data_IF_161027444877
#
_entry.id   IF_161027444877
#
_cell.length_a   1.000
_cell.length_b   1.000
_cell.length_c   1.000
_cell.angle_alpha   90.00
_cell.angle_beta   90.00
_cell.angle_gamma   90.00
#
_symmetry.space_group_name_H-M   'P 1'
#
loop_
_entity.id
_entity.type
_entity.pdbx_description
1 polymer ?
#
# COMPACT_ATOMS: atom_id res chain seq x y z
N UNK A 1 11.39 -19.48 -4.38
CA UNK A 1 10.01 -18.85 -3.39
C UNK A 1 9.60 -20.17 -3.32
N UNK A 2 8.39 -20.66 -2.39
CA UNK A 2 8.06 -21.40 -1.83
C UNK A 2 6.24 -21.20 -2.70
N UNK A 3 5.26 -22.47 -3.02
CA UNK A 3 4.24 -22.43 -3.74
C UNK A 3 2.90 -21.31 -2.96
N UNK A 4 2.65 -20.64 -3.56
CA UNK A 4 1.56 -19.99 -3.24
C UNK A 4 0.51 -20.93 -1.94
N UNK A 5 -0.07 -20.68 -1.54
CA UNK A 5 -1.73 -20.68 -0.51
C UNK A 5 -2.62 -20.17 -1.51
N UNK A 6 -3.06 -20.63 -1.40
CA UNK A 6 -4.74 -20.05 -2.30
C UNK A 6 -5.71 -20.45 -1.75
N UNK A 7 -6.89 -19.57 -1.71
CA UNK A 7 -7.72 -19.99 -0.42
C UNK A 7 -8.98 -18.57 -1.29
N UNK A 8 -10.14 -19.52 -0.99
CA UNK A 8 -11.45 -18.80 -1.23
C UNK A 8 -11.84 -17.40 -0.57
N UNK A 9 -11.52 -16.27 -1.58
CA UNK A 9 -12.94 -15.01 -0.90
C UNK A 9 -14.11 -14.67 -1.01
N UNK A 10 -14.65 -15.65 -0.21
CA UNK A 10 -16.09 -15.69 -1.20
C UNK A 10 -15.96 -16.22 -2.55
N UNK A 11 -17.75 -15.92 -2.77
CA UNK A 11 -17.80 -16.39 -4.29
C UNK A 11 -17.30 -16.21 -5.76
N UNK A 12 -16.75 -15.01 -5.68
CA UNK A 12 -15.89 -13.67 -6.36
C UNK A 12 -14.39 -13.27 -6.34
N UNK A 13 -13.72 -14.08 -5.55
CA UNK A 13 -12.52 -13.62 -5.12
C UNK A 13 -11.41 -15.10 -4.76
N UNK A 14 -10.50 -14.55 -4.34
CA UNK A 14 -9.72 -15.83 -4.35
C UNK A 14 -8.24 -14.71 -3.65
N UNK A 15 -7.98 -15.17 -2.15
CA UNK A 15 -6.55 -14.95 -1.52
C UNK A 15 -5.59 -15.87 -1.95
N UNK A 16 -4.37 -14.78 -2.62
CA UNK A 16 -3.51 -15.46 -2.96
C UNK A 16 -1.78 -14.98 -2.18
N UNK A 17 -1.44 -16.10 -1.38
CA UNK A 17 -0.69 -15.99 0.02
C UNK A 17 0.84 -16.15 -0.46
N UNK A 18 1.91 -15.54 -0.49
CA UNK A 18 2.96 -15.98 -1.05
C UNK A 18 3.81 -16.06 0.39
N UNK A 19 3.77 -15.39 1.53
CA UNK A 19 4.73 -15.52 2.64
C UNK A 19 3.74 -14.93 3.60
N UNK A 20 4.71 -14.83 4.75
CA UNK A 20 3.91 -14.05 6.21
C UNK A 20 3.91 -12.79 6.42
N UNK A 21 2.97 -12.01 7.15
CA UNK A 21 2.51 -10.84 7.49
C UNK A 21 4.07 -10.34 8.31
N UNK A 22 4.77 -9.84 7.27
CA UNK A 22 5.67 -8.99 7.57
C UNK A 22 6.98 -9.12 6.75
N UNK A 23 6.77 -10.26 6.00
CA UNK A 23 8.02 -10.73 4.97
C UNK A 23 8.17 -9.31 4.03
N UNK A 24 8.76 -8.41 3.98
CA UNK A 24 9.10 -7.89 2.92
C UNK A 24 9.42 -8.08 1.35
N UNK A 25 10.05 -9.33 1.25
CA UNK A 25 11.04 -10.16 -0.01
C UNK A 25 9.13 -10.66 -0.47
N UNK A 26 8.38 -11.32 0.55
CA UNK A 26 7.36 -11.79 0.16
C UNK A 26 5.90 -10.56 -0.51
N UNK A 27 6.03 -9.66 0.04
CA UNK A 27 5.61 -8.45 0.00
C UNK A 27 5.61 -7.63 -1.17
N UNK A 28 6.94 -7.73 -1.46
CA UNK A 28 6.96 -7.29 -2.97
C UNK A 28 6.76 -7.90 -4.51
N UNK A 29 7.00 -9.60 -3.92
CA UNK A 29 6.92 -10.75 -4.84
C UNK A 29 5.34 -10.31 -4.66
N UNK A 30 4.41 -10.39 -3.74
CA UNK A 30 2.66 -10.04 -4.19
C UNK A 30 2.31 -8.94 -4.88
N UNK A 31 3.18 -7.81 -4.41
CA UNK A 31 2.65 -6.79 -5.61
C UNK A 31 3.29 -6.89 -7.36
N UNK A 32 4.27 -7.70 -7.07
CA UNK A 32 4.65 -8.03 -8.34
C UNK A 32 4.14 -9.00 -9.25
N UNK A 33 3.79 -9.88 -8.95
CA UNK A 33 2.82 -11.28 -9.43
C UNK A 33 1.39 -10.85 -9.36
N UNK A 34 1.36 -9.48 -8.53
CA UNK A 34 -0.34 -9.21 -8.74
C UNK A 34 -0.41 -8.39 -10.46
N UNK A 35 0.47 -7.80 -10.23
CA UNK A 35 0.49 -7.03 -11.68
C UNK A 35 0.67 -7.97 -12.61
N UNK A 36 1.51 -8.99 -12.65
CA UNK A 36 1.77 -9.50 -13.40
C UNK A 36 0.10 -10.70 -14.17
N UNK A 37 -0.57 -10.91 -13.03
CA UNK A 37 -1.59 -11.25 -13.03
C UNK A 37 -2.92 -10.75 -13.74
N UNK A 38 -2.46 -9.36 -13.43
CA UNK A 38 -3.28 -8.61 -13.84
C UNK A 38 -2.99 -8.28 -15.78
N UNK A 39 -2.38 -8.06 -15.92
CA UNK A 39 -1.37 -7.81 -17.61
C UNK A 39 -1.80 -9.13 -18.36
N UNK A 40 -2.54 -10.10 -17.66
CA UNK A 40 -2.78 -11.61 -18.45
C UNK A 40 -4.11 -10.96 -18.75
N UNK A 41 -4.75 -10.15 -18.14
CA UNK A 41 -6.25 -9.74 -18.57
C UNK A 41 -7.31 -10.85 -19.50
N UNK A 42 -7.27 -12.00 -18.60
CA UNK A 42 -8.40 -13.21 -18.86
C UNK A 42 -9.19 -13.05 -19.03
N UNK A 43 -10.55 -13.73 -19.78
CA UNK A 43 -11.85 -13.20 -19.38
C UNK A 43 -12.41 -13.56 -18.13
N UNK A 44 -13.06 -12.48 -17.41
CA UNK A 44 -13.18 -12.57 -16.06
C UNK A 44 -12.79 -11.96 -14.83
N UNK A 45 -11.27 -11.98 -15.37
CA UNK A 45 -10.73 -11.08 -14.35
C UNK A 45 -10.95 -9.30 -13.97
N UNK A 46 -11.11 -9.36 -13.13
CA UNK A 46 -11.74 -7.88 -12.86
C UNK A 46 -10.91 -6.87 -12.44
N UNK A 47 -10.00 -7.82 -11.33
CA UNK A 47 -8.87 -6.86 -10.46
C UNK A 47 -8.13 -7.48 -9.42
N UNK A 48 -6.83 -7.30 -9.27
CA UNK A 48 -6.10 -7.95 -8.51
C UNK A 48 -5.33 -6.39 -7.49
N UNK A 49 -5.84 -7.09 -5.45
CA UNK A 49 -5.77 -6.04 -5.24
C UNK A 49 -4.27 -6.52 -4.22
N UNK A 50 -3.31 -6.17 -4.06
CA UNK A 50 -2.08 -6.56 -3.12
C UNK A 50 -2.26 -5.88 -1.87
N UNK A 51 -1.90 -6.24 -0.68
CA UNK A 51 -1.79 -5.82 0.54
C UNK A 51 -0.75 -6.92 1.22
N UNK A 52 0.24 -6.58 2.07
CA UNK A 52 1.52 -7.54 2.54
C UNK A 52 2.21 -8.27 1.81
N UNK A 53 2.07 -9.36 2.01
CA UNK A 53 2.73 -10.90 1.68
C UNK A 53 1.56 -11.33 0.84
N UNK A 54 0.26 -10.69 0.67
CA UNK A 54 -0.74 -11.45 -0.22
C UNK A 54 -1.36 -10.41 -1.42
N UNK A 55 -2.01 -10.60 -2.17
CA UNK A 55 -3.15 -10.20 -3.15
C UNK A 55 -4.69 -11.05 -3.26
N UNK A 56 -5.56 -10.31 -3.31
CA UNK A 56 -6.47 -10.69 -3.41
C UNK A 56 -6.91 -10.55 -5.33
N UNK A 57 -7.61 -11.76 -6.06
CA UNK A 57 -7.99 -11.53 -7.11
C UNK A 57 -9.45 -11.59 -7.58
N UNK A 58 -9.85 -10.97 -7.67
CA UNK A 58 -11.44 -10.39 -8.11
C UNK A 58 -11.98 -10.92 -9.25
N UNK A 59 -12.65 -11.94 -9.77
CA UNK A 59 -13.15 -12.28 -10.87
C UNK A 59 -14.45 -12.54 -11.15
N UNK A 60 -15.26 -12.21 -12.05
CA UNK A 60 -16.46 -12.49 -12.27
C UNK A 60 -16.42 -14.08 -12.98
N UNK A 61 -17.36 -14.69 -11.91
CA UNK A 61 -17.65 -16.19 -11.87
C UNK A 61 -18.03 -16.72 -13.74
N UNK A 62 -18.94 -16.28 -13.89
CA UNK A 62 -20.04 -16.42 -15.13
C UNK A 62 -19.19 -15.82 -16.53
N UNK A 63 -18.41 -14.91 -16.35
CA UNK A 63 -17.09 -14.73 -17.42
C UNK A 63 -16.23 -15.71 -17.38
N UNK A 64 -15.78 -16.15 -16.01
CA UNK A 64 -14.61 -17.34 -16.28
C UNK A 64 -15.21 -18.65 -16.96
N UNK A 65 -15.99 -19.04 -16.58
CA UNK A 65 -17.01 -20.10 -16.73
C UNK A 65 -16.67 -20.02 -18.46
N UNK A 66 -17.43 -19.05 -19.22
CA UNK A 66 -17.58 -18.93 -20.12
C UNK A 66 -16.40 -18.93 -20.94
N UNK A 67 -15.65 -17.89 -20.68
CA UNK A 67 -14.26 -17.70 -21.22
C UNK A 67 -13.61 -19.24 -21.41
N UNK A 68 -13.88 -20.08 -20.46
CA UNK A 68 -12.91 -21.41 -20.46
C UNK A 68 -12.55 -22.60 -21.84
N UNK A 69 -14.26 -22.06 -22.36
CA UNK A 69 -14.11 -23.04 -23.81
C UNK A 69 -14.71 -24.46 -23.26
N UNK A 70 -14.89 -24.89 -22.10
CA UNK A 70 -15.82 -25.52 -21.59
C UNK A 70 -16.87 -26.14 -22.01
N UNK A 71 -17.52 -27.02 -22.78
CA UNK A 71 -18.71 -27.39 -23.10
C UNK A 71 -19.65 -27.18 -22.04
N UNK A 72 -21.11 -26.59 -22.11
CA UNK A 72 -22.29 -26.71 -21.24
C UNK A 72 -22.35 -27.71 -20.02
N UNK A 73 -22.46 -28.57 -20.87
CA UNK A 73 -23.12 -30.49 -20.30
C UNK A 73 -21.48 -30.42 -19.25
N UNK A 74 -19.92 -30.17 -19.34
CA UNK A 74 -19.14 -30.10 -18.29
C UNK A 74 -18.87 -29.24 -17.44
N UNK A 75 -19.67 -27.72 -17.84
CA UNK A 75 -19.53 -26.88 -16.67
C UNK A 75 -19.70 -26.89 -15.59
N UNK A 76 -21.06 -27.97 -15.29
CA UNK A 76 -21.96 -28.48 -14.25
C UNK A 76 -20.52 -28.79 -12.97
N UNK A 77 -19.17 -29.49 -14.01
CA UNK A 77 -18.82 -29.73 -12.51
C UNK A 77 -17.15 -29.31 -12.29
N UNK A 78 -17.37 -28.06 -12.86
CA UNK A 78 -16.13 -27.21 -12.87
C UNK A 78 -16.34 -26.05 -11.90
N UNK A 79 -16.26 -25.50 -11.20
CA UNK A 79 -16.28 -24.29 -10.54
C UNK A 79 -15.48 -23.19 -10.88
N UNK A 80 -15.81 -21.81 -11.28
CA UNK A 80 -14.88 -20.90 -11.60
C UNK A 80 -13.70 -20.56 -10.81
N UNK A 81 -13.69 -21.24 -9.25
CA UNK A 81 -12.61 -20.92 -8.36
C UNK A 81 -11.19 -21.72 -9.50
N UNK A 82 -11.72 -23.15 -9.28
CA UNK A 82 -10.86 -23.99 -9.38
C UNK A 82 -10.17 -23.80 -10.75
N UNK A 83 -10.47 -22.76 -11.88
CA UNK A 83 -10.21 -22.16 -13.44
C UNK A 83 -9.58 -21.43 -13.01
N UNK A 84 -10.06 -20.76 -11.97
CA UNK A 84 -9.09 -19.37 -11.37
C UNK A 84 -7.91 -20.00 -10.76
N UNK A 85 -7.87 -20.94 -9.96
CA UNK A 85 -6.63 -21.82 -8.87
C UNK A 85 -5.50 -22.10 -10.01
N UNK A 86 -5.81 -22.93 -11.14
CA UNK A 86 -4.97 -23.62 -12.05
C UNK A 86 -4.17 -22.30 -13.21
N UNK A 87 -5.31 -21.14 -13.32
CA UNK A 87 -4.26 -20.15 -13.95
C UNK A 87 -3.10 -19.37 -13.01
N UNK A 88 -3.93 -18.99 -12.12
CA UNK A 88 -2.93 -18.75 -10.78
C UNK A 88 -1.49 -19.58 -10.73
N UNK A 89 -1.83 -20.89 -10.61
CA UNK A 89 -0.36 -21.87 -9.99
C UNK A 89 0.29 -21.77 -11.67
N UNK A 90 0.08 -21.99 -12.99
CA UNK A 90 0.12 -21.81 -14.09
C UNK A 90 1.49 -20.54 -14.41
N UNK A 91 1.08 -19.49 -14.21
CA UNK A 91 1.28 -18.16 -13.98
C UNK A 91 2.52 -18.12 -12.85
N UNK A 92 2.35 -18.64 -11.68
CA UNK A 92 3.19 -18.74 -10.79
C UNK A 92 4.83 -19.62 -11.32
N UNK A 93 4.31 -20.62 -11.73
CA UNK A 93 5.30 -21.50 -12.45
C UNK A 93 6.43 -21.19 -13.48
N UNK A 94 5.77 -19.83 -14.20
CA UNK A 94 6.21 -18.91 -15.39
C UNK A 94 7.40 -17.89 -14.45
N UNK A 95 6.59 -17.55 -12.99
CA UNK A 95 7.22 -16.56 -12.50
C UNK A 95 8.32 -16.41 -11.76
N UNK A 96 9.60 -15.76 -11.90
CA UNK A 96 10.83 -15.77 -11.97
C UNK A 96 11.20 -14.58 -10.53
N UNK A 97 10.49 -14.17 -10.31
CA UNK A 97 10.59 -12.84 -9.14
C UNK A 97 11.21 -12.41 -9.61
N UNK A 98 10.63 -10.96 -9.23
CA UNK A 98 11.40 -9.54 -9.62
C UNK A 98 12.89 -9.26 -8.71
N UNK A 99 13.88 -9.91 -8.76
CA UNK A 99 15.02 -9.67 -8.27
C UNK A 99 14.71 -8.30 -8.16
N UNK A 100 15.40 -7.74 -6.72
CA UNK A 100 14.99 -6.03 -6.10
C UNK A 100 13.66 -5.53 -6.29
N UNK A 101 13.17 -4.92 -5.18
CA UNK A 101 11.73 -3.87 -4.86
C UNK A 101 11.64 -3.23 -6.37
N UNK A 102 10.91 -3.14 -7.19
CA UNK A 102 10.58 -2.91 -9.02
C UNK A 102 9.68 -1.97 -8.59
N UNK A 103 9.24 -1.13 -7.57
CA UNK A 103 8.66 0.26 -7.13
C UNK A 103 9.05 1.27 -7.56
N UNK A 104 9.22 2.60 -8.20
CA UNK A 104 9.41 3.55 -8.03
C UNK A 104 10.31 4.24 -6.58
N UNK A 105 11.43 4.91 -6.71
CA UNK A 105 11.27 5.89 -5.47
C UNK A 105 10.60 7.09 -5.64
N UNK A 106 9.57 7.34 -4.69
CA UNK A 106 8.89 8.72 -4.27
C UNK A 106 9.86 9.46 -3.32
N UNK A 107 10.35 10.61 -3.82
CA UNK A 107 10.66 11.68 -2.25
C UNK A 107 9.56 12.42 -2.54
N UNK A 108 9.28 12.71 -0.91
CA UNK A 108 7.89 13.18 -0.48
C UNK A 108 8.67 14.26 0.23
N UNK A 109 8.56 15.77 0.59
CA UNK A 109 8.96 16.13 1.11
C UNK A 109 7.82 16.72 2.55
N UNK A 110 8.37 17.04 3.69
CA UNK A 110 7.67 16.79 5.17
C UNK A 110 8.37 18.29 5.87
N UNK A 111 6.74 18.67 5.95
CA UNK A 111 7.19 19.68 7.56
C UNK A 111 7.16 19.12 8.45
N UNK A 112 8.13 18.66 9.26
CA UNK A 112 7.46 18.42 10.69
C UNK A 112 7.20 19.07 11.48
N UNK A 113 6.61 18.47 12.67
CA UNK A 113 6.46 19.10 14.33
C UNK A 113 5.23 20.40 14.14
N UNK A 114 5.03 21.55 14.88
CA UNK A 114 4.45 22.62 15.22
C UNK A 114 3.28 22.02 14.68
N UNK A 115 1.68 23.03 14.23
CA UNK A 115 0.91 22.75 13.49
C UNK A 115 0.51 21.39 12.67
N UNK A 116 1.68 20.72 11.79
CA UNK A 116 2.05 20.04 11.06
C UNK A 116 2.23 18.51 11.59
N UNK A 117 2.97 18.94 12.90
CA UNK A 117 2.74 17.21 13.31
C UNK A 117 2.34 17.42 14.92
N UNK A 118 1.23 17.65 15.06
CA UNK A 118 0.79 18.33 17.02
C UNK A 118 1.57 16.57 17.70
N UNK A 119 1.82 15.67 17.64
CA UNK A 119 2.16 14.77 18.32
C UNK A 119 3.71 14.56 17.98
N UNK A 120 4.51 15.15 17.59
CA UNK A 120 6.00 15.20 17.22
C UNK A 120 6.42 15.06 18.78
N UNK A 121 6.43 15.80 19.56
CA UNK A 121 6.54 15.85 20.70
C UNK A 121 6.30 14.82 21.64
N UNK A 122 5.10 13.93 21.66
CA UNK A 122 4.76 12.98 22.30
C UNK A 122 5.32 11.90 22.10
N UNK A 123 5.48 11.65 20.68
CA UNK A 123 6.74 10.63 19.92
C UNK A 123 7.78 10.78 20.54
N UNK A 124 7.97 11.90 20.69
CA UNK A 124 9.87 11.80 21.20
C UNK A 124 9.61 11.93 22.29
N UNK A 125 8.78 12.29 23.52
CA UNK A 125 8.62 12.23 24.77
C UNK A 125 8.78 10.71 25.40
N UNK A 126 7.61 9.97 24.62
CA UNK A 126 7.38 8.56 24.51
C UNK A 126 8.43 7.13 24.10
N UNK A 127 9.57 7.61 23.03
CA UNK A 127 10.79 6.59 22.91
C UNK A 127 11.91 7.43 23.57
N UNK A 128 11.71 8.35 24.38
CA UNK A 128 12.81 8.75 24.92
C UNK A 128 13.97 9.41 23.62
N UNK A 129 13.69 9.92 22.77
CA UNK A 129 14.08 10.56 21.52
C UNK A 129 14.04 11.91 21.97
N UNK A 130 14.98 12.67 21.06
CA UNK A 130 14.65 14.28 21.03
C UNK A 130 13.93 14.27 19.68
N UNK A 131 13.20 15.56 19.56
CA UNK A 131 12.36 15.73 17.99
C UNK A 131 13.58 15.42 16.78
N UNK A 132 14.74 15.92 17.30
CA UNK A 132 15.53 15.89 16.23
C UNK A 132 16.06 14.59 15.92
N UNK A 133 15.93 13.66 16.89
CA UNK A 133 16.43 12.18 16.66
C UNK A 133 15.12 11.59 15.82
N UNK A 134 14.20 12.13 16.19
CA UNK A 134 12.69 11.41 15.48
C UNK A 134 12.78 11.90 14.26
N UNK A 135 12.88 12.98 13.62
CA UNK A 135 12.84 13.45 12.68
C UNK A 135 13.69 12.73 11.78
N UNK A 136 14.85 12.76 12.33
CA UNK A 136 16.55 12.24 11.75
C UNK A 136 16.13 10.56 11.31
N UNK A 137 15.53 10.27 11.87
CA UNK A 137 15.03 8.71 11.74
C UNK A 137 14.31 8.42 11.14
N UNK A 138 13.16 8.98 11.10
CA UNK A 138 11.72 8.84 9.86
C UNK A 138 12.48 9.66 8.62
N UNK A 139 13.22 10.31 8.41
CA UNK A 139 13.08 11.06 6.93
C UNK A 139 14.52 9.75 6.64
N UNK A 140 15.91 8.96 7.16
CA UNK A 140 16.67 8.34 6.69
C UNK A 140 16.56 7.20 6.09
N UNK A 141 15.39 6.85 6.33
CA UNK A 141 14.90 5.14 5.92
C UNK A 141 14.43 5.46 4.62
N UNK A 142 14.34 4.26 3.67
CA UNK A 142 13.65 3.77 2.52
C UNK A 142 12.40 2.64 3.23
N UNK A 143 11.18 3.28 2.79
CA UNK A 143 9.54 3.14 3.12
C UNK A 143 9.23 2.02 1.98
N UNK A 144 8.74 1.25 1.95
CA UNK A 144 7.79 0.34 0.89
C UNK A 144 6.04 0.25 1.18
N UNK A 145 5.75 1.28 0.30
CA UNK A 145 3.93 0.92 0.30
C UNK A 145 3.46 -0.74 -0.02
N UNK A 146 3.59 -1.27 0.94
CA UNK A 146 2.64 -2.52 1.39
C UNK A 146 1.16 -2.84 0.78
N UNK A 147 0.18 -1.64 0.82
CA UNK A 147 -0.86 -1.78 0.36
C UNK A 147 -1.80 -0.63 0.28
N UNK A 148 -2.29 -0.04 -0.71
CA UNK A 148 -2.87 1.19 -0.59
C UNK A 148 -4.76 0.93 -0.05
N UNK A 149 -4.87 1.36 0.78
CA UNK A 149 -6.76 1.78 1.31
C UNK A 149 -6.75 2.22 2.48
N UNK A 150 -7.86 2.24 3.24
CA UNK A 150 -8.54 2.92 4.06
C UNK A 150 -8.81 4.04 3.51
N UNK A 151 -8.37 5.12 2.31
CA UNK A 151 -9.06 6.21 1.76
C UNK A 151 -8.28 5.99 0.19
N UNK A 152 -8.80 6.40 -1.05
CA UNK A 152 -8.33 6.72 -2.01
C UNK A 152 -6.56 7.22 -1.83
N UNK A 153 -5.58 6.21 -2.26
CA UNK A 153 -4.59 6.62 -2.43
C UNK A 153 -3.55 6.62 -1.04
N UNK A 154 -4.45 6.50 0.34
CA UNK A 154 -3.80 5.94 1.59
C UNK A 154 -2.49 5.01 1.21
N UNK A 155 -1.34 4.86 1.23
CA UNK A 155 -0.22 3.56 1.79
C UNK A 155 -0.01 3.10 3.27
N UNK A 156 -0.37 2.21 2.91
CA UNK A 156 0.43 1.73 4.39
C UNK A 156 1.91 1.28 3.71
N UNK A 157 3.01 1.77 5.53
CA UNK A 157 4.32 1.91 5.12
C UNK A 157 4.80 0.97 5.62
N UNK A 158 5.58 -0.09 5.32
CA UNK A 158 6.77 -0.72 6.34
C UNK A 158 8.01 -0.27 6.24
N UNK A 159 8.87 -0.70 7.17
CA UNK A 159 10.56 -0.08 7.16
C UNK A 159 10.67 0.65 7.91
N UNK A 160 9.99 1.49 9.07
CA UNK A 160 9.79 2.51 10.23
C UNK A 160 11.09 1.50 11.12
N UNK A 161 11.79 2.42 11.58
CA UNK A 161 12.41 2.09 12.51
C UNK A 161 12.32 1.95 13.89
N UNK A 162 11.99 0.70 14.59
CA UNK A 162 11.74 0.08 15.70
C UNK A 162 12.26 1.24 16.82
N UNK A 163 12.60 1.97 16.76
CA UNK A 163 12.80 2.88 17.87
C UNK A 163 11.87 4.11 17.91
N UNK A 164 11.08 4.62 16.78
CA UNK A 164 9.98 5.28 16.66
C UNK A 164 8.43 4.12 16.70
N UNK A 165 8.91 2.92 17.22
CA UNK A 165 7.60 2.58 17.29
C UNK A 165 6.79 2.93 18.68
N UNK A 166 5.21 3.54 17.99
CA UNK A 166 4.34 4.02 19.14
C UNK A 166 2.91 3.31 18.94
N UNK A 167 2.03 2.88 20.17
CA UNK A 167 1.17 2.56 19.59
C UNK A 167 0.23 3.71 18.93
N UNK A 168 -0.85 3.25 18.54
CA UNK A 168 -2.21 3.83 17.79
C UNK A 168 -2.47 5.19 18.87
N UNK A 169 -2.94 6.30 18.94
CA UNK A 169 -3.93 6.99 20.06
C UNK A 169 -4.98 6.12 20.56
N UNK A 170 -5.56 6.17 21.87
CA UNK A 170 -6.86 5.16 22.27
C UNK A 170 -7.77 6.24 21.94
N UNK A 171 -8.15 7.31 21.70
CA UNK A 171 -9.07 8.43 21.12
C UNK A 171 -8.63 8.73 19.62
N UNK A 172 -9.06 8.00 18.41
CA UNK A 172 -8.68 8.68 17.55
C UNK A 172 -9.39 9.99 17.17
N UNK A 173 -8.49 11.01 16.61
CA UNK A 173 -9.23 12.51 15.69
C UNK A 173 -9.82 12.40 15.04
N UNK A 174 -11.22 12.90 15.44
CA UNK A 174 -12.56 13.25 14.60
C UNK A 174 -12.01 13.58 13.01
N UNK A 175 -10.96 14.42 13.13
CA UNK A 175 -10.72 15.21 11.68
C UNK A 175 -8.79 14.88 11.81
N UNK A 176 -8.53 14.66 10.77
CA UNK A 176 -6.75 14.32 10.59
C UNK A 176 -7.09 14.88 8.99
N UNK A 177 -5.60 16.16 8.83
CA UNK A 177 -5.73 17.04 7.53
C UNK A 177 -5.50 15.93 6.53
N UNK A 178 -5.48 16.44 5.22
CA UNK A 178 -4.98 15.60 3.70
C UNK A 178 -3.59 16.04 4.26
N UNK A 179 -2.62 15.25 3.70
CA UNK A 179 -1.25 15.24 3.46
C UNK A 179 -0.18 14.61 4.63
N UNK A 180 -1.50 14.60 5.69
CA UNK A 180 -0.71 14.41 7.13
C UNK A 180 0.13 12.97 7.30
N UNK A 181 1.47 12.91 7.87
CA UNK A 181 1.87 11.67 7.77
C UNK A 181 1.82 11.09 9.37
N UNK A 182 1.32 10.09 9.54
CA UNK A 182 1.25 9.51 11.15
C UNK A 182 2.25 7.85 11.29
N UNK A 183 2.56 8.03 12.38
CA UNK A 183 2.84 6.68 13.05
C UNK A 183 1.59 5.72 13.45
N UNK A 184 1.74 4.91 13.39
CA UNK A 184 1.59 3.69 14.58
C UNK A 184 1.81 2.43 14.45
N UNK A 185 2.76 1.57 15.38
CA UNK A 185 3.27 0.54 15.64
C UNK A 185 4.47 0.50 14.97
N UNK A 186 4.70 -0.56 14.02
CA UNK A 186 5.61 -0.39 13.04
C UNK A 186 5.25 0.40 11.84
N UNK A 187 4.48 0.92 11.74
CA UNK A 187 4.08 1.74 10.16
C UNK A 187 3.95 3.28 10.38
N UNK A 188 4.35 3.36 9.30
CA UNK A 188 4.44 5.32 8.55
C UNK A 188 3.21 5.19 7.35
N UNK A 189 3.00 6.59 7.21
CA UNK A 189 1.47 6.30 6.41
C UNK A 189 1.29 7.70 6.13
N UNK A 190 -0.10 8.04 4.96
CA UNK A 190 0.16 9.51 4.83
C UNK A 190 -1.03 9.67 4.12
N UNK A 191 -1.88 10.56 5.31
CA UNK A 191 -3.16 11.20 4.92
C UNK A 191 -3.99 11.78 3.25
N UNK A 192 -4.28 10.90 2.63
CA UNK A 192 -4.56 11.40 1.24
C UNK A 192 -5.84 12.74 1.52
N UNK A 193 -6.43 12.52 2.23
CA UNK A 193 -7.65 13.01 2.31
C UNK A 193 -7.82 13.58 3.89
N UNK A 194 -8.69 14.41 3.96
CA UNK A 194 -9.04 14.95 5.49
C UNK A 194 -9.87 13.45 5.85
N UNK A 195 -9.66 12.81 7.20
CA UNK A 195 -10.68 12.02 7.67
C UNK A 195 -9.92 12.05 9.26
N UNK A 196 -10.97 11.11 9.55
CA UNK A 196 -10.68 10.54 10.95
C UNK A 196 -9.69 9.48 11.15
N UNK A 197 -9.06 9.37 12.30
CA UNK A 197 -7.70 8.88 12.25
C UNK A 197 -7.22 9.01 13.82
N UNK A 198 -6.43 7.56 14.09
CA UNK A 198 -5.71 7.39 15.48
C UNK A 198 -4.39 7.39 15.56
N UNK A 199 -3.43 7.62 14.30
CA UNK A 199 -1.95 7.66 14.19
C UNK A 199 -1.51 8.58 14.45
N UNK A 200 -0.18 8.81 15.31
CA UNK A 200 0.49 9.84 15.45
C UNK A 200 0.85 10.95 14.64
N UNK A 201 0.40 12.13 14.75
CA UNK A 201 0.83 12.98 13.25
C UNK A 201 2.38 13.42 13.60
N UNK A 202 3.06 13.53 13.11
CA UNK A 202 4.73 13.92 12.92
C UNK A 202 4.72 15.02 11.90
N UNK A 203 4.19 15.16 10.95
CA UNK A 203 4.51 16.29 10.29
C UNK A 203 3.39 16.28 9.09
N UNK A 204 3.08 17.06 8.03
CA UNK A 204 2.76 16.99 7.08
C UNK A 204 3.27 17.04 5.20
N UNK A 205 2.77 16.93 4.30
CA UNK A 205 3.74 16.77 2.98
C UNK A 205 2.30 17.83 2.26
N UNK A 206 2.61 18.65 1.58
CA UNK A 206 2.00 19.97 0.68
C UNK A 206 1.97 19.01 -0.50
N UNK A 207 2.35 17.68 -0.79
CA UNK A 207 2.02 16.93 -2.04
C UNK A 207 0.96 16.03 -2.09
N UNK A 208 0.14 16.18 -3.02
CA UNK A 208 -0.80 15.38 -3.19
C UNK A 208 -1.10 14.19 -3.89
N UNK A 209 -1.79 13.16 -3.06
CA UNK A 209 -1.61 11.73 -3.31
C UNK A 209 -2.28 11.25 -3.83
N UNK A 210 -3.51 11.76 -4.11
CA UNK A 210 -4.59 11.10 -5.09
C UNK A 210 -5.24 12.38 -5.66
N UNK A 211 -5.46 12.26 -7.01
CA UNK A 211 -5.71 13.17 -7.80
C UNK A 211 -6.66 12.41 -8.94
N UNK A 212 -8.07 12.74 -9.39
CA UNK A 212 -8.85 11.89 -9.83
C UNK A 212 -8.96 11.93 -11.61
N UNK A 213 -8.59 13.25 -11.89
CA UNK A 213 -7.64 13.50 -13.20
C UNK A 213 -6.55 12.82 -13.92
N UNK A 214 -5.24 12.48 -13.01
CA UNK A 214 -3.90 12.13 -12.82
C UNK A 214 -4.27 10.36 -13.22
N UNK A 215 -3.98 9.85 -14.49
CA UNK A 215 -3.04 8.80 -14.68
C UNK A 215 -2.08 7.80 -14.61
N UNK A 216 -1.71 6.81 -13.23
CA UNK A 216 -2.64 6.53 -12.12
C UNK A 216 -3.10 7.71 -11.41
N UNK A 217 -4.48 7.63 -10.72
CA UNK A 217 -4.86 8.57 -9.91
C UNK A 217 -4.18 8.96 -8.52
N UNK A 218 -3.66 7.80 -7.68
CA UNK A 218 -3.01 7.29 -7.45
C UNK A 218 -1.45 8.24 -7.41
N UNK A 219 -0.36 8.84 -6.63
CA UNK A 219 0.82 9.23 -6.73
C UNK A 219 1.96 7.72 -6.53
N UNK A 220 1.24 7.23 -5.41
CA UNK A 220 2.21 5.66 -4.85
C UNK A 220 1.00 4.42 -5.10
N UNK A 221 1.76 3.21 -5.49
CA UNK A 221 1.59 2.03 -5.39
C UNK A 221 2.28 1.19 -4.86
N UNK A 222 1.47 -0.22 -4.44
CA UNK A 222 1.96 -1.25 -4.07
C UNK A 222 3.42 -1.60 -4.53
N UNK A 223 4.32 -1.90 -3.44
CA UNK A 223 5.92 -2.13 -4.03
C UNK A 223 6.93 -0.73 -3.99
N UNK A 224 6.17 0.32 -4.20
CA UNK A 224 6.61 1.84 -4.45
C UNK A 224 7.62 2.35 -3.10
N UNK A 225 8.39 2.23 -3.24
CA UNK A 225 9.75 2.93 -2.43
C UNK A 225 9.51 4.51 -1.92
N UNK A 226 9.14 4.73 -0.85
CA UNK A 226 9.42 6.09 -0.39
C UNK A 226 10.24 6.49 0.49
N UNK A 227 10.63 8.24 0.23
CA UNK A 227 11.73 8.56 0.99
C UNK A 227 11.54 10.15 1.58
N UNK A 228 11.10 10.16 3.24
CA UNK A 228 10.55 11.53 3.26
C UNK A 228 12.28 12.49 3.41
N UNK A 229 11.83 13.72 2.93
CA UNK A 229 12.83 14.92 2.66
C UNK A 229 12.47 15.96 3.95
N UNK A 230 12.92 16.49 4.99
CA UNK A 230 12.81 17.47 5.95
C UNK A 230 12.76 18.70 5.23
N UNK A 231 11.66 19.44 4.73
CA UNK A 231 11.53 20.43 4.50
C UNK A 231 11.32 21.50 5.20
N UNK A 232 11.88 23.42 4.89
CA UNK A 232 11.69 24.27 5.46
C UNK A 232 10.08 24.71 5.15
N UNK A 233 9.47 26.00 6.03
CA UNK A 233 7.91 26.23 5.83
C UNK A 233 8.61 27.31 4.49
N UNK A 234 9.35 27.48 4.14
CA UNK A 234 8.83 28.61 2.86
C UNK A 234 9.11 27.76 1.20
N UNK A 235 9.65 26.85 1.39
CA UNK A 235 9.57 25.53 0.26
C UNK A 235 8.05 24.99 -0.26
N UNK A 236 7.63 25.12 1.11
CA UNK A 236 6.50 23.94 0.99
C UNK A 236 5.24 24.72 0.35
N UNK A 237 5.16 25.91 0.50
CA UNK A 237 3.82 26.73 -0.44
C UNK A 237 4.62 26.80 -2.08
N UNK A 238 5.59 26.70 -2.26
CA UNK A 238 5.50 26.61 -3.93
C UNK A 238 5.69 25.48 -4.45
N UNK A 239 5.37 24.37 -4.00
CA UNK A 239 4.58 23.08 -4.37
C UNK A 239 3.21 23.70 -4.17
N UNK A 240 2.63 23.67 -3.64
CA UNK A 240 1.49 23.87 -3.52
C UNK A 240 0.57 25.02 -4.55
N UNK A 241 1.45 26.06 -4.89
CA UNK A 241 0.84 26.61 -5.78
C UNK A 241 0.99 26.21 -7.69
N UNK A 242 1.84 25.07 -7.58
CA UNK A 242 2.87 24.97 -9.03
C UNK A 242 1.64 23.58 -9.55
N UNK A 243 0.63 23.18 -8.36
CA UNK A 243 -0.16 22.02 -8.54
C UNK A 243 -1.57 22.59 -8.16
N UNK A 244 -1.67 23.28 -8.08
CA UNK A 244 -3.51 24.48 -8.33
C UNK A 244 -3.63 25.15 -9.29
N UNK A 245 -3.21 24.91 -10.27
CA UNK A 245 -3.37 25.50 -11.97
C UNK A 245 -3.86 24.56 -12.87
#
# INVERSE_FOLDING_TARGET
>A
MKKPILEPLGDQAMLVTLGDAGDREAAVAAASFSKAVMEMAWPGLLECVPAYASFAVYYDPAAVIAGSGIRAAASMRVSAYALVQARILSAWEGFRGTGRASGKLVVIPVKYGDEEGPDLQEVARSTGLSVEEVVQLHASREYTVQAIGFAPGFPYMSGLDPLLAVPRKDTPRTRVAAGSIGIAGLQTGIYPIASPGGWNIIGRTPRALFHLERRPPALLEPGDRVRFEPVDQRECSLEEEKHGG
#
